data_IF_517936316920
#
_entry.id   IF_517936316920
#
_cell.length_a   1.000
_cell.length_b   1.000
_cell.length_c   1.000
_cell.angle_alpha   90.00
_cell.angle_beta   90.00
_cell.angle_gamma   90.00
#
_symmetry.space_group_name_H-M   'P 1'
#
loop_
_entity.id
_entity.type
_entity.pdbx_description
1 polymer ?
#
# COMPACT_ATOMS: atom_id res chain seq x y z
N UNK A 1 -10.55 43.35 49.89
CA UNK A 1 -9.79 42.53 48.92
C UNK A 1 -10.00 41.10 48.68
N UNK A 2 -10.69 40.37 49.63
CA UNK A 2 -11.05 38.88 48.91
C UNK A 2 -11.91 38.83 47.79
N UNK A 3 -12.58 39.76 47.25
CA UNK A 3 -13.03 39.70 45.87
C UNK A 3 -12.15 39.31 44.63
N UNK A 4 -11.26 40.38 44.96
CA UNK A 4 -9.86 40.37 44.06
C UNK A 4 -9.02 38.96 44.18
N UNK A 5 -8.71 38.48 45.18
CA UNK A 5 -8.21 37.09 45.79
C UNK A 5 -9.36 36.11 45.02
N UNK A 6 -10.42 36.17 44.92
CA UNK A 6 -11.28 34.99 44.40
C UNK A 6 -11.71 35.49 42.70
N UNK A 7 -11.85 36.67 42.03
CA UNK A 7 -11.76 36.39 40.69
C UNK A 7 -9.92 36.05 40.57
N UNK A 8 -8.88 36.24 40.90
CA UNK A 8 -7.37 35.89 40.76
C UNK A 8 -7.67 34.55 40.28
N UNK A 9 -8.20 33.50 41.85
CA UNK A 9 -8.08 32.20 41.85
C UNK A 9 -9.11 31.65 40.75
N UNK A 10 -9.88 32.24 40.47
CA UNK A 10 -10.92 31.66 39.05
C UNK A 10 -10.14 31.68 38.00
N UNK A 11 -9.59 32.84 37.72
CA UNK A 11 -8.95 32.68 36.25
C UNK A 11 -7.58 32.00 36.33
N UNK A 12 -7.01 31.67 37.64
CA UNK A 12 -6.06 31.10 37.48
C UNK A 12 -5.99 29.25 37.64
N UNK A 13 -7.15 28.91 38.13
CA UNK A 13 -7.37 27.57 37.97
C UNK A 13 -7.92 27.47 36.28
N UNK A 14 -8.30 28.33 35.76
CA UNK A 14 -9.16 28.40 34.51
C UNK A 14 -8.16 28.12 33.30
N UNK A 15 -6.65 29.07 33.59
CA UNK A 15 -5.48 29.24 32.62
C UNK A 15 -4.97 27.81 33.08
N UNK A 16 -4.69 27.18 34.65
CA UNK A 16 -4.46 26.14 35.04
C UNK A 16 -4.75 24.56 34.25
N UNK A 17 -6.17 24.78 33.85
CA UNK A 17 -6.65 23.42 33.28
C UNK A 17 -6.72 23.88 31.67
N UNK A 18 -6.54 24.65 31.43
CA UNK A 18 -6.18 25.36 29.66
C UNK A 18 -4.38 24.82 29.23
N UNK A 19 -3.13 25.40 30.94
CA UNK A 19 -2.64 24.57 30.33
C UNK A 19 -1.91 23.05 30.46
N UNK A 20 -2.67 22.33 31.41
CA UNK A 20 -2.93 21.38 31.48
C UNK A 20 -3.18 20.65 30.45
N UNK A 21 -4.39 20.67 29.80
CA UNK A 21 -5.04 19.73 28.38
C UNK A 21 -3.60 20.47 27.51
N UNK A 22 -2.58 21.34 27.15
CA UNK A 22 -2.31 21.43 26.38
C UNK A 22 -0.87 20.70 26.45
N UNK A 23 -0.57 20.76 27.61
CA UNK A 23 0.65 19.94 27.98
C UNK A 23 0.68 18.14 27.89
N UNK A 24 -0.93 18.41 28.32
CA UNK A 24 -1.44 16.53 28.09
C UNK A 24 -1.48 16.33 26.33
N UNK A 25 -1.84 17.24 25.84
CA UNK A 25 -1.46 16.86 24.12
C UNK A 25 -0.44 17.13 23.67
N UNK A 26 0.70 18.11 24.11
CA UNK A 26 1.92 17.86 23.66
C UNK A 26 2.82 16.06 23.98
N UNK A 27 2.00 16.03 25.36
CA UNK A 27 2.90 14.64 25.46
C UNK A 27 2.33 13.50 24.99
N UNK A 28 0.98 13.76 24.51
CA UNK A 28 0.38 12.15 23.28
C UNK A 28 0.94 12.57 21.93
N UNK A 29 1.10 13.66 21.64
CA UNK A 29 1.84 13.99 20.36
C UNK A 29 3.40 13.09 20.71
N UNK A 30 4.12 13.80 21.34
CA UNK A 30 5.45 13.15 21.85
C UNK A 30 5.55 11.35 22.19
N UNK A 31 4.28 10.87 22.64
CA UNK A 31 4.13 9.30 22.45
C UNK A 31 4.14 9.20 21.07
N UNK A 32 3.47 9.47 20.38
CA UNK A 32 2.96 8.82 19.17
C UNK A 32 3.68 8.78 18.14
N UNK A 33 4.71 10.08 18.11
CA UNK A 33 6.00 10.10 16.87
C UNK A 33 7.16 8.84 17.83
N UNK A 34 7.28 8.66 19.15
CA UNK A 34 8.08 7.59 19.31
C UNK A 34 7.59 6.31 18.71
N UNK A 35 6.43 6.20 19.17
CA UNK A 35 5.78 4.94 18.52
C UNK A 35 5.46 4.71 17.09
N UNK A 36 5.72 5.58 15.91
CA UNK A 36 5.18 5.52 14.88
C UNK A 36 6.93 4.74 14.20
N UNK A 37 7.61 5.30 14.62
CA UNK A 37 8.98 4.50 14.42
C UNK A 37 9.28 2.94 14.56
N UNK A 38 8.50 2.45 15.77
CA UNK A 38 8.42 1.18 16.00
C UNK A 38 7.64 0.54 15.18
N UNK A 39 6.25 0.98 15.12
CA UNK A 39 5.15 0.37 14.10
C UNK A 39 5.56 0.58 12.60
N UNK A 40 6.43 1.16 12.23
CA UNK A 40 7.07 1.40 11.01
C UNK A 40 7.82 -0.05 10.88
N UNK A 41 8.50 -0.37 11.94
CA UNK A 41 9.65 -1.32 11.82
C UNK A 41 8.78 -3.03 12.12
N UNK A 42 7.75 -2.85 12.77
CA UNK A 42 6.60 -3.97 13.24
C UNK A 42 6.00 -4.05 11.70
N UNK A 43 5.38 -2.87 11.00
CA UNK A 43 5.02 -3.40 9.36
C UNK A 43 5.76 -3.50 8.51
N UNK A 44 7.07 -3.48 8.57
CA UNK A 44 7.66 -4.03 7.82
C UNK A 44 8.11 -5.53 7.64
N UNK A 45 8.34 -5.65 9.29
CA UNK A 45 8.96 -7.05 9.70
C UNK A 45 7.47 -7.87 9.16
N UNK A 46 6.20 -7.71 9.36
CA UNK A 46 4.80 -8.56 9.16
C UNK A 46 4.54 -8.52 7.97
N UNK A 47 5.32 -7.30 6.82
CA UNK A 47 5.30 -7.53 5.18
C UNK A 47 6.19 -8.67 5.17
N UNK A 48 7.39 -8.49 5.31
CA UNK A 48 8.31 -9.50 4.96
C UNK A 48 8.42 -10.67 5.64
N UNK A 49 7.64 -11.16 6.83
CA UNK A 49 7.08 -12.20 6.93
C UNK A 49 5.85 -13.06 6.12
N UNK A 50 4.75 -11.98 6.09
CA UNK A 50 3.77 -12.45 5.15
C UNK A 50 4.58 -12.86 3.81
N UNK A 51 4.87 -12.09 3.24
CA UNK A 51 6.35 -12.27 2.01
C UNK A 51 6.68 -13.86 2.03
N UNK A 52 7.51 -13.66 2.82
CA UNK A 52 8.33 -15.21 2.94
C UNK A 52 7.66 -16.40 3.59
N UNK A 53 6.27 -16.04 4.11
CA UNK A 53 5.13 -17.31 4.23
C UNK A 53 4.88 -17.84 2.59
N UNK A 54 4.88 -16.85 1.91
CA UNK A 54 4.10 -17.12 0.66
C UNK A 54 5.11 -17.53 0.03
N UNK A 55 6.52 -16.90 -0.18
CA UNK A 55 7.59 -17.20 -0.68
C UNK A 55 8.68 -19.16 -0.04
N UNK A 56 7.60 -19.77 -0.29
CA UNK A 56 8.38 -20.73 0.42
C UNK A 56 8.06 -21.53 -1.19
N UNK A 57 9.63 -20.93 -1.86
CA UNK A 57 9.58 -22.41 -2.88
C UNK A 57 10.23 -23.68 -2.33
N UNK A 58 9.36 -24.62 -3.01
CA UNK A 58 9.26 -26.45 -2.30
C UNK A 58 10.58 -26.56 -3.05
N UNK A 59 11.25 -26.00 -2.60
CA UNK A 59 13.04 -26.71 -2.81
C UNK A 59 12.86 -27.75 -2.29
N UNK A 60 12.44 -29.02 -2.68
CA UNK A 60 13.11 -30.19 -2.13
C UNK A 60 14.23 -30.35 -2.43
N UNK A 61 15.22 -30.80 -1.37
CA UNK A 61 16.37 -31.17 -1.15
C UNK A 61 16.58 -32.24 -1.33
N UNK A 62 16.04 -33.25 -2.38
CA UNK A 62 16.47 -34.34 -2.78
C UNK A 62 17.87 -34.48 -3.09
N UNK A 63 19.23 -34.83 -2.33
CA UNK A 63 20.43 -34.62 -2.20
C UNK A 63 21.08 -35.39 -3.47
N UNK A 64 20.92 -35.19 -4.62
CA UNK A 64 21.36 -36.42 -5.79
C UNK A 64 22.90 -35.45 -5.86
N UNK A 65 24.31 -36.05 -5.17
CA UNK A 65 25.29 -35.82 -5.80
C UNK A 65 25.30 -35.87 -7.26
N UNK A 66 26.21 -35.02 -8.48
CA UNK A 66 26.59 -35.31 -9.13
C UNK A 66 27.85 -36.04 -9.26
N UNK A 67 28.69 -36.73 -10.08
CA UNK A 67 28.32 -37.44 -11.52
C UNK A 67 29.02 -38.55 -11.57
N UNK A 68 28.49 -39.51 -11.99
CA UNK A 68 29.48 -40.58 -13.22
C UNK A 68 29.02 -40.93 -14.57
N UNK A 69 29.88 -40.91 -15.38
CA UNK A 69 30.03 -41.02 -16.76
C UNK A 69 29.55 -42.81 -16.76
N UNK A 70 28.64 -43.28 -18.02
CA UNK A 70 29.14 -43.85 -18.83
C UNK A 70 27.80 -44.37 -19.97
N UNK A 71 28.05 -44.74 -21.30
CA UNK A 71 27.21 -44.96 -22.45
C UNK A 71 25.99 -45.42 -22.97
N UNK A 72 25.98 -44.32 -23.99
CA UNK A 72 24.92 -45.27 -25.48
C UNK A 72 23.62 -46.13 -25.29
N UNK A 73 22.87 -45.18 -25.77
CA UNK A 73 21.94 -45.67 -26.83
C UNK A 73 21.44 -44.81 -27.83
N UNK A 74 20.50 -44.87 -29.47
CA UNK A 74 20.07 -44.06 -30.06
C UNK A 74 18.79 -44.73 -30.39
N UNK A 75 17.68 -43.81 -30.46
CA UNK A 75 16.96 -43.86 -31.79
C UNK A 75 15.24 -43.03 -31.75
N UNK A 76 14.80 -42.79 -33.00
CA UNK A 76 13.84 -41.75 -33.21
C UNK A 76 13.30 -42.31 -34.24
N UNK A 77 11.57 -42.04 -34.74
CA UNK A 77 10.58 -41.47 -34.46
C UNK A 77 9.76 -42.12 -33.38
N UNK A 78 8.28 -41.69 -33.61
CA UNK A 78 7.36 -41.08 -33.75
C UNK A 78 6.25 -40.05 -32.49
N UNK A 79 4.83 -40.24 -32.28
CA UNK A 79 3.94 -39.64 -33.11
C UNK A 79 3.28 -39.18 -33.03
N UNK A 80 1.76 -39.37 -33.69
CA UNK A 80 0.87 -38.32 -33.53
C UNK A 80 0.66 -36.68 -33.21
N UNK A 81 -0.32 -36.09 -34.02
CA UNK A 81 -1.57 -36.23 -34.30
C UNK A 81 -3.00 -36.32 -33.22
N UNK A 82 -3.60 -35.37 -33.19
CA UNK A 82 -4.31 -33.95 -33.97
C UNK A 82 -5.31 -33.22 -32.66
N UNK A 83 -5.72 -32.11 -33.21
CA UNK A 83 -6.89 -31.18 -32.66
C UNK A 83 -6.92 -30.72 -31.19
N UNK A 84 -6.53 -29.46 -31.26
CA UNK A 84 -7.37 -28.29 -30.16
C UNK A 84 -7.73 -26.83 -30.79
N UNK A 85 -8.69 -26.84 -31.82
CA UNK A 85 -9.13 -25.58 -32.49
C UNK A 85 -10.00 -25.11 -31.29
N UNK A 86 -9.48 -24.23 -30.34
CA UNK A 86 -10.15 -23.42 -29.84
C UNK A 86 -9.19 -21.86 -29.42
N UNK A 87 -9.58 -20.95 -30.30
CA UNK A 87 -9.27 -19.34 -30.43
C UNK A 87 -8.55 -18.87 -29.68
N UNK A 88 -7.34 -18.56 -30.78
CA UNK A 88 -6.85 -17.37 -30.31
C UNK A 88 -7.21 -15.85 -30.21
N UNK A 89 -7.36 -15.91 -28.80
CA UNK A 89 -7.84 -14.51 -28.33
C UNK A 89 -7.08 -13.41 -28.76
N UNK A 90 -7.24 -12.26 -29.05
CA UNK A 90 -6.43 -10.95 -30.12
C UNK A 90 -6.21 -10.58 -29.28
N UNK A 91 -4.44 -10.17 -28.79
CA UNK A 91 -3.57 -9.29 -28.51
C UNK A 91 -4.26 -7.96 -29.12
N UNK A 92 -5.49 -7.39 -28.59
CA UNK A 92 -5.61 -6.08 -27.97
C UNK A 92 -4.74 -5.19 -27.31
N UNK A 93 -3.41 -4.86 -27.34
CA UNK A 93 -2.33 -4.01 -27.03
C UNK A 93 -3.18 -2.45 -27.47
N UNK A 94 -3.80 -1.67 -27.02
CA UNK A 94 -3.95 -0.54 -27.17
C UNK A 94 -3.33 0.34 -26.30
N UNK A 95 -2.11 0.44 -27.11
CA UNK A 95 -1.11 1.20 -26.15
C UNK A 95 -1.48 2.79 -26.72
N UNK A 96 -2.56 3.05 -26.24
CA UNK A 96 -3.23 4.86 -26.65
C UNK A 96 -1.99 5.40 -25.43
N UNK A 97 -1.34 5.77 -26.03
CA UNK A 97 -0.41 7.52 -26.40
C UNK A 97 -0.84 8.32 -24.83
N UNK A 98 0.36 8.70 -24.34
CA UNK A 98 0.66 10.32 -23.81
C UNK A 98 0.42 10.43 -22.03
N UNK A 99 1.13 11.15 -21.39
CA UNK A 99 0.94 11.13 -20.36
C UNK A 99 -0.02 11.57 -19.93
N UNK A 100 -1.02 11.42 -19.10
CA UNK A 100 -1.89 12.32 -18.99
C UNK A 100 -1.67 13.48 -18.84
N UNK A 101 -2.40 15.13 -18.50
CA UNK A 101 -2.41 16.21 -18.33
C UNK A 101 -1.93 16.35 -16.47
N UNK A 102 -0.96 16.83 -16.56
CA UNK A 102 -0.75 16.76 -14.81
C UNK A 102 -1.82 17.16 -13.91
N UNK A 103 -2.66 16.45 -13.71
CA UNK A 103 -3.27 16.80 -12.22
C UNK A 103 -3.28 17.72 -10.93
N UNK A 104 -4.00 18.70 -10.95
CA UNK A 104 -4.40 19.50 -9.82
C UNK A 104 -4.54 18.32 -8.37
N UNK A 105 -2.70 18.73 -8.45
CA UNK A 105 -2.99 17.60 -6.89
C UNK A 105 -3.63 18.17 -5.66
N UNK A 106 -3.44 19.23 -5.62
CA UNK A 106 -3.75 20.52 -4.16
C UNK A 106 -4.99 20.31 -4.17
N UNK A 107 -6.05 20.08 -5.05
CA UNK A 107 -7.83 20.63 -4.63
C UNK A 107 -7.86 19.08 -4.65
N UNK A 108 -6.69 17.93 -4.65
CA UNK A 108 -7.66 16.20 -4.76
C UNK A 108 -7.95 16.11 -3.66
N UNK A 109 -8.07 17.01 -1.96
CA UNK A 109 -8.30 16.53 -0.50
C UNK A 109 -9.83 16.96 -0.24
N UNK A 110 -10.37 17.99 -1.05
CA UNK A 110 -11.43 18.57 -1.18
C UNK A 110 -12.71 17.59 -1.82
N UNK A 111 -12.71 16.93 -2.71
CA UNK A 111 -13.49 16.11 -3.92
C UNK A 111 -13.94 15.10 -3.01
N UNK A 112 -15.07 14.34 -3.49
CA UNK A 112 -16.00 13.50 -3.01
C UNK A 112 -15.71 11.84 -2.52
N UNK A 113 -15.38 10.99 -2.20
CA UNK A 113 -14.84 9.60 -2.66
C UNK A 113 -15.05 9.25 -4.26
N UNK A 114 -16.57 9.56 -4.81
CA UNK A 114 -17.63 9.68 -5.82
C UNK A 114 -16.22 10.07 -6.73
N UNK A 115 -15.86 11.12 -6.53
CA UNK A 115 -15.32 12.11 -7.87
C UNK A 115 -14.22 11.48 -7.96
N UNK A 116 -13.43 11.10 -6.58
CA UNK A 116 -11.95 10.53 -7.03
C UNK A 116 -11.45 9.09 -7.45
N UNK A 117 -13.27 7.95 -7.59
CA UNK A 117 -12.98 6.99 -7.97
C UNK A 117 -13.59 7.36 -9.73
N UNK A 118 -14.46 8.65 -10.24
CA UNK A 118 -14.63 9.15 -11.61
C UNK A 118 -13.62 9.14 -12.07
N UNK A 119 -12.77 9.97 -11.47
CA UNK A 119 -11.47 10.49 -11.66
C UNK A 119 -10.26 9.20 -11.90
N UNK A 120 -10.50 8.55 -11.36
CA UNK A 120 -9.45 7.08 -11.56
C UNK A 120 -10.16 6.69 -12.66
N UNK A 121 -11.08 6.39 -12.88
CA UNK A 121 -11.97 5.77 -14.60
C UNK A 121 -11.65 6.68 -15.14
N UNK A 122 -11.70 7.99 -15.14
CA UNK A 122 -11.49 8.54 -16.52
C UNK A 122 -9.99 8.79 -16.78
N UNK A 123 -8.88 7.87 -16.31
CA UNK A 123 -7.61 7.89 -16.41
C UNK A 123 -7.24 6.64 -16.57
N UNK A 124 -7.88 5.39 -16.24
CA UNK A 124 -7.99 4.12 -17.22
C UNK A 124 -7.26 3.28 -15.41
N UNK A 125 -7.11 3.94 -14.43
CA UNK A 125 -6.39 3.59 -13.36
C UNK A 125 -7.64 2.46 -12.16
N UNK A 126 -7.09 1.29 -12.38
CA UNK A 126 -7.57 0.42 -11.55
C UNK A 126 -7.69 0.97 -10.20
N UNK A 127 -9.15 0.44 -9.09
CA UNK A 127 -9.06 0.70 -7.60
C UNK A 127 -9.79 -0.03 -7.42
N UNK A 128 -9.79 -0.41 -6.11
CA UNK A 128 -11.08 -1.17 -5.37
C UNK A 128 -11.75 -0.28 -4.87
N UNK A 129 -13.03 -0.57 -4.97
CA UNK A 129 -14.68 -0.12 -4.55
C UNK A 129 -14.69 0.19 -3.01
N UNK A 130 -14.05 -0.67 -2.42
CA UNK A 130 -13.91 -0.32 -0.66
C UNK A 130 -12.95 0.24 -0.53
N UNK A 131 -11.82 1.07 -1.58
CA UNK A 131 -10.83 1.71 -1.21
C UNK A 131 -11.17 2.85 -0.21
N UNK A 132 -9.90 3.37 1.09
CA UNK A 132 -10.37 4.75 1.46
C UNK A 132 -10.24 5.80 0.76
N UNK A 133 -10.47 6.71 1.32
CA UNK A 133 -10.36 8.08 0.04
C UNK A 133 -8.75 8.30 0.03
N UNK A 134 -7.76 8.39 1.49
CA UNK A 134 -6.82 8.29 1.12
C UNK A 134 -5.82 7.42 -0.09
N UNK A 135 -6.17 6.08 0.11
CA UNK A 135 -5.78 5.65 -1.30
C UNK A 135 -6.10 6.03 -2.82
N UNK A 136 -7.33 6.68 -2.55
CA UNK A 136 -7.88 7.14 -4.30
C UNK A 136 -7.11 8.08 -4.40
N UNK A 137 -6.87 9.01 -3.63
CA UNK A 137 -5.73 10.34 -3.39
C UNK A 137 -3.94 9.90 -3.98
N UNK A 138 -3.73 9.28 -3.32
CA UNK A 138 -2.45 8.29 -3.51
C UNK A 138 -2.07 8.07 -5.11
N UNK A 139 -3.18 6.90 -5.73
CA UNK A 139 -3.56 6.57 -6.90
C UNK A 139 -3.26 8.24 -7.67
N UNK A 140 -4.55 9.16 -7.37
CA UNK A 140 -4.10 10.12 -8.29
C UNK A 140 -2.86 11.13 -8.41
N UNK A 141 -1.99 10.88 -7.06
CA UNK A 141 -1.09 11.55 -7.01
C UNK A 141 0.05 11.19 -7.70
N UNK A 142 0.53 9.16 -7.66
CA UNK A 142 1.28 8.76 -7.99
C UNK A 142 1.30 8.92 -9.67
N UNK A 143 0.15 9.19 -10.07
CA UNK A 143 -0.14 9.36 -11.71
C UNK A 143 -0.28 10.35 -12.31
N UNK A 144 0.27 11.90 -11.57
CA UNK A 144 0.25 13.05 -11.79
C UNK A 144 1.23 13.63 -12.88
#
# INVERSE_FOLDING_TARGET
MEFLHASIALLASMVLVLAGMVGWIYWQQTRLFQNMNAVALVIGDLNQSLMATVAKPRVELATVPEPTETLQHAEIPTSDEEDDDRLSVEKEAEVVTGAPPPLDTDGLQDKSKKELQELLTSRGIPYGKADPKNVLISLLKATA
#
